data_IF_499496881225
#
_entry.id   IF_499496881225
#
_cell.length_a   1.000
_cell.length_b   1.000
_cell.length_c   1.000
_cell.angle_alpha   90.00
_cell.angle_beta   90.00
_cell.angle_gamma   90.00
#
_symmetry.space_group_name_H-M   'P 1'
#
loop_
_entity.id
_entity.type
_entity.pdbx_description
1 polymer ?
#
# COMPACT_ATOMS: atom_id res chain seq x y z
N UNK A 1 -14.84 7.54 -12.13
CA UNK A 1 -13.80 6.73 -12.52
C UNK A 1 -12.13 6.96 -11.82
N UNK A 2 -11.83 6.38 -11.03
CA UNK A 2 -11.15 6.87 -10.20
C UNK A 2 -9.84 5.67 -10.67
N UNK A 3 -9.08 6.21 -11.62
CA UNK A 3 -8.17 5.63 -12.24
C UNK A 3 -7.20 5.06 -10.98
N UNK A 4 -7.51 3.81 -10.85
CA UNK A 4 -6.13 3.22 -10.19
C UNK A 4 -4.88 2.71 -10.71
N UNK A 5 -3.79 4.03 -10.72
CA UNK A 5 -3.07 3.70 -10.59
C UNK A 5 -2.32 3.00 -9.97
N UNK A 6 -2.15 1.16 -10.21
CA UNK A 6 -1.59 0.51 -9.90
C UNK A 6 0.03 0.91 -9.42
N UNK A 7 0.40 0.76 -8.01
CA UNK A 7 1.69 1.13 -7.88
C UNK A 7 2.36 0.05 -8.53
N UNK A 8 3.33 0.50 -9.40
CA UNK A 8 4.41 -0.24 -9.89
C UNK A 8 4.99 -0.09 -8.54
N UNK A 9 4.93 -1.48 -7.71
CA UNK A 9 5.79 -1.72 -6.63
C UNK A 9 7.00 -1.82 -7.56
N UNK A 10 8.51 -1.36 -7.41
CA UNK A 10 9.21 -1.73 -7.89
C UNK A 10 9.73 -2.99 -7.55
N UNK A 11 10.17 -3.85 -8.48
CA UNK A 11 10.08 -5.03 -7.76
C UNK A 11 11.36 -5.25 -6.55
N UNK A 12 11.01 -5.56 -5.63
CA UNK A 12 11.20 -6.16 -4.73
C UNK A 12 12.15 -6.93 -5.33
N UNK A 13 13.20 -6.34 -5.64
CA UNK A 13 14.03 -7.68 -5.88
C UNK A 13 14.80 -7.98 -4.78
N UNK A 14 14.43 -9.17 -4.42
CA UNK A 14 15.02 -10.17 -2.94
C UNK A 14 16.01 -10.29 -3.77
N UNK A 15 17.27 -9.60 -4.22
CA UNK A 15 18.33 -9.81 -3.67
C UNK A 15 19.04 -10.59 -1.96
N UNK A 16 18.38 -10.88 -1.65
CA UNK A 16 18.73 -11.69 -0.84
C UNK A 16 20.15 -12.72 -1.37
N UNK A 17 21.12 -12.00 -1.02
CA UNK A 17 22.68 -12.27 -1.25
C UNK A 17 22.49 -13.95 -0.81
N UNK A 18 22.99 -14.63 -1.71
CA UNK A 18 22.83 -16.11 -1.59
C UNK A 18 24.73 -15.85 -1.69
N UNK A 19 24.88 -15.43 0.31
CA UNK A 19 26.00 -15.55 0.66
C UNK A 19 26.46 -17.29 -0.30
N UNK A 20 28.13 -17.51 -0.74
CA UNK A 20 28.54 -18.19 -1.02
C UNK A 20 29.09 -19.78 0.07
N UNK A 21 28.33 -20.22 0.41
CA UNK A 21 29.00 -20.98 1.23
C UNK A 21 30.12 -22.07 0.69
N UNK A 22 31.16 -21.59 1.03
CA UNK A 22 31.69 -22.23 0.58
C UNK A 22 31.98 -23.59 1.32
N UNK A 23 32.35 -24.49 0.36
CA UNK A 23 32.92 -25.81 0.68
C UNK A 23 33.54 -26.24 1.99
N UNK A 24 33.35 -26.78 3.36
CA UNK A 24 33.67 -27.40 3.66
C UNK A 24 33.19 -28.36 4.51
N UNK A 25 33.56 -29.72 3.71
CA UNK A 25 33.57 -30.73 4.05
C UNK A 25 34.02 -31.37 5.08
N UNK A 26 33.82 -31.38 6.41
CA UNK A 26 33.98 -31.93 7.23
C UNK A 26 33.01 -32.92 7.77
N UNK A 27 33.69 -34.06 8.35
CA UNK A 27 32.19 -35.44 8.79
C UNK A 27 32.37 -34.93 10.50
N UNK A 28 31.13 -34.16 11.21
CA UNK A 28 30.93 -34.01 12.26
C UNK A 28 29.31 -33.09 12.08
N UNK A 29 28.22 -33.44 12.57
CA UNK A 29 27.24 -33.62 12.92
C UNK A 29 26.99 -32.16 12.94
N UNK A 30 27.25 -30.84 12.61
CA UNK A 30 27.37 -29.39 12.76
C UNK A 30 26.27 -29.27 12.46
N UNK A 31 24.91 -28.78 13.06
CA UNK A 31 23.85 -28.28 12.94
C UNK A 31 23.75 -27.03 11.54
N UNK A 32 24.71 -27.02 10.71
CA UNK A 32 24.82 -26.17 9.93
C UNK A 32 25.05 -26.28 8.64
N UNK A 33 25.33 -27.80 8.53
CA UNK A 33 25.80 -28.27 7.47
C UNK A 33 24.52 -28.89 6.31
N UNK A 34 25.22 -29.29 4.57
CA UNK A 34 24.10 -29.53 3.78
C UNK A 34 24.98 -30.50 3.05
N UNK A 35 24.21 -31.82 3.29
CA UNK A 35 24.51 -33.27 2.84
C UNK A 35 24.66 -33.12 0.92
N UNK A 36 25.82 -34.01 0.49
CA UNK A 36 25.84 -33.76 -0.53
C UNK A 36 24.39 -34.39 -1.68
N UNK A 37 23.72 -34.90 -1.10
CA UNK A 37 22.18 -35.19 -1.54
C UNK A 37 21.16 -34.14 -1.96
N UNK A 38 21.71 -33.20 -1.06
CA UNK A 38 20.93 -31.52 -0.64
C UNK A 38 21.67 -30.52 -1.65
N UNK A 39 22.79 -30.81 -1.49
CA UNK A 39 24.01 -29.68 -1.63
C UNK A 39 23.84 -29.70 -3.46
N UNK A 40 24.00 -30.86 -3.82
CA UNK A 40 24.13 -30.90 -5.59
C UNK A 40 23.09 -30.48 -6.23
N UNK A 41 21.80 -30.85 -5.69
CA UNK A 41 20.47 -30.13 -6.46
C UNK A 41 20.41 -28.76 -6.35
N UNK A 42 21.01 -28.25 -5.19
CA UNK A 42 20.72 -27.08 -4.73
C UNK A 42 21.07 -26.05 -5.54
N UNK A 43 22.54 -26.64 -6.06
CA UNK A 43 23.64 -25.78 -6.81
C UNK A 43 23.43 -26.06 -8.11
N UNK A 44 22.50 -27.48 -9.00
CA UNK A 44 21.86 -26.80 -10.08
C UNK A 44 20.70 -26.22 -10.21
N UNK A 45 20.03 -26.02 -8.70
CA UNK A 45 19.02 -25.24 -9.11
C UNK A 45 19.40 -23.69 -8.93
N UNK A 46 20.48 -23.01 -8.14
CA UNK A 46 21.07 -21.66 -8.33
C UNK A 46 21.88 -21.73 -9.77
N UNK A 47 22.54 -22.14 -10.52
CA UNK A 47 22.90 -22.38 -11.90
C UNK A 47 22.12 -22.23 -12.78
N UNK A 48 20.54 -22.64 -12.72
CA UNK A 48 19.46 -22.35 -13.13
C UNK A 48 18.85 -21.14 -12.98
N UNK A 49 18.47 -20.30 -11.78
CA UNK A 49 18.03 -19.20 -11.54
C UNK A 49 19.08 -18.58 -11.77
N UNK A 50 20.17 -18.27 -12.04
CA UNK A 50 20.85 -17.43 -12.54
C UNK A 50 20.91 -17.45 -14.07
N UNK A 51 20.71 -18.39 -14.74
CA UNK A 51 20.25 -18.90 -16.43
C UNK A 51 18.65 -18.18 -16.55
N UNK A 52 18.04 -17.49 -15.52
CA UNK A 52 16.29 -17.26 -15.22
C UNK A 52 15.45 -18.42 -15.58
N UNK A 53 16.26 -19.92 -15.57
CA UNK A 53 15.65 -20.81 -16.11
C UNK A 53 14.74 -21.62 -14.88
N UNK A 54 13.63 -20.46 -14.07
CA UNK A 54 13.06 -20.94 -13.15
C UNK A 54 11.91 -22.31 -12.88
N UNK A 55 11.69 -22.78 -13.91
CA UNK A 55 10.46 -23.84 -13.68
C UNK A 55 11.44 -25.26 -13.72
N UNK A 56 12.68 -25.23 -14.40
CA UNK A 56 13.59 -26.45 -14.32
C UNK A 56 14.60 -25.87 -13.33
N UNK A 57 14.93 -24.63 -12.33
CA UNK A 57 15.58 -24.60 -11.15
C UNK A 57 14.42 -25.14 -10.01
N UNK A 58 12.97 -24.90 -9.88
CA UNK A 58 12.16 -25.62 -8.68
C UNK A 58 12.20 -26.69 -9.24
N UNK A 59 12.41 -27.45 -10.31
CA UNK A 59 12.27 -29.21 -10.13
C UNK A 59 13.88 -29.45 -9.48
N UNK A 60 14.56 -28.75 -9.91
CA UNK A 60 15.95 -29.16 -8.84
C UNK A 60 15.77 -29.10 -7.29
N UNK A 61 15.18 -28.15 -6.80
CA UNK A 61 14.73 -27.86 -5.46
C UNK A 61 13.86 -29.05 -5.15
N UNK A 62 13.21 -29.65 -6.10
CA UNK A 62 12.25 -30.64 -5.77
C UNK A 62 12.93 -32.28 -5.52
N UNK A 63 13.88 -32.51 -6.01
CA UNK A 63 14.84 -33.42 -6.18
C UNK A 63 15.76 -33.20 -4.84
N UNK A 64 16.18 -32.06 -4.22
CA UNK A 64 16.68 -31.57 -3.31
C UNK A 64 15.92 -32.34 -1.89
N UNK A 65 14.51 -32.00 -1.72
CA UNK A 65 13.42 -31.83 -1.32
C UNK A 65 13.19 -33.24 -0.97
N UNK A 66 13.53 -33.94 -1.92
CA UNK A 66 13.04 -35.77 -1.97
C UNK A 66 14.44 -36.63 -1.37
N UNK A 67 15.26 -36.05 -0.89
CA UNK A 67 16.41 -36.35 -0.51
C UNK A 67 15.65 -36.75 1.43
N UNK A 68 16.46 -37.99 2.03
CA UNK A 68 15.67 -38.83 3.08
C UNK A 68 16.18 -38.15 4.33
N UNK A 69 15.63 -38.19 5.62
CA UNK A 69 16.64 -37.46 6.56
C UNK A 69 17.08 -35.95 6.58
N UNK A 70 16.54 -35.44 6.51
CA UNK A 70 16.78 -34.08 6.30
C UNK A 70 17.01 -33.62 7.29
N UNK A 71 18.02 -32.45 7.27
CA UNK A 71 18.06 -31.75 8.68
C UNK A 71 17.59 -30.38 8.87
N UNK A 72 16.63 -30.21 10.05
CA UNK A 72 16.14 -28.89 9.93
C UNK A 72 17.14 -27.66 9.23
N UNK A 73 18.40 -27.34 9.24
CA UNK A 73 19.29 -26.81 8.30
C UNK A 73 18.85 -26.98 7.32
N UNK A 74 18.80 -28.14 6.56
CA UNK A 74 18.43 -28.06 5.23
C UNK A 74 17.59 -28.30 4.41
N UNK A 75 16.25 -28.28 5.43
CA UNK A 75 15.08 -27.62 5.06
C UNK A 75 14.54 -26.14 5.05
N UNK A 76 15.38 -25.33 6.25
CA UNK A 76 15.76 -23.89 6.27
C UNK A 76 16.16 -24.10 4.71
N UNK A 77 17.50 -24.17 4.55
CA UNK A 77 18.13 -23.64 2.81
C UNK A 77 17.19 -23.97 1.38
N UNK A 78 16.41 -25.41 1.78
CA UNK A 78 15.52 -25.85 0.37
C UNK A 78 14.84 -24.18 0.19
N UNK A 79 13.79 -24.48 1.58
CA UNK A 79 12.75 -23.46 1.61
C UNK A 79 12.93 -22.05 1.07
N UNK A 80 14.32 -21.65 1.57
CA UNK A 80 14.76 -20.26 1.58
C UNK A 80 14.95 -20.06 -0.20
N UNK A 81 15.48 -21.28 -0.76
CA UNK A 81 15.65 -21.18 -2.51
C UNK A 81 14.68 -21.34 -2.83
N UNK A 82 13.88 -22.28 -2.67
CA UNK A 82 12.52 -22.57 -3.12
C UNK A 82 11.49 -20.95 -3.07
N UNK A 83 11.98 -20.43 -2.21
CA UNK A 83 11.04 -19.27 -2.30
C UNK A 83 11.55 -18.19 -3.14
N UNK A 84 13.16 -17.73 -3.34
CA UNK A 84 13.42 -16.87 -4.17
C UNK A 84 12.99 -17.28 -5.59
N UNK A 85 13.04 -18.28 -5.98
CA UNK A 85 13.56 -18.83 -7.54
C UNK A 85 11.79 -18.75 -7.43
N UNK A 86 10.69 -18.96 -7.16
CA UNK A 86 9.83 -18.97 -6.92
C UNK A 86 9.01 -17.23 -7.23
N UNK A 87 9.56 -16.55 -6.40
CA UNK A 87 9.21 -14.98 -6.21
C UNK A 87 10.26 -14.60 -7.47
N UNK A 88 10.66 -15.34 -8.34
CA UNK A 88 11.95 -14.31 -9.19
C UNK A 88 10.80 -15.44 -10.68
N UNK A 89 10.29 -16.67 -10.59
CA UNK A 89 9.27 -16.73 -11.23
C UNK A 89 7.68 -16.06 -11.58
N UNK A 90 7.50 -15.25 -10.61
CA UNK A 90 6.22 -14.64 -10.46
C UNK A 90 4.76 -15.91 -9.59
N UNK A 91 5.70 -17.14 -9.11
CA UNK A 91 4.91 -18.14 -8.32
C UNK A 91 4.35 -17.44 -7.06
N UNK A 92 3.80 -16.04 -6.83
CA UNK A 92 3.42 -15.34 -5.21
C UNK A 92 2.88 -16.53 -4.24
N UNK A 93 2.35 -17.67 -4.77
CA UNK A 93 1.69 -18.63 -3.80
C UNK A 93 3.13 -19.44 -3.43
N UNK A 94 3.78 -20.19 -4.10
CA UNK A 94 4.96 -21.16 -3.46
C UNK A 94 5.62 -20.26 -2.75
N UNK A 95 6.45 -18.91 -3.30
CA UNK A 95 7.38 -18.15 -2.68
C UNK A 95 6.97 -17.48 -1.08
N UNK A 96 5.38 -17.48 -0.89
CA UNK A 96 4.74 -17.37 0.15
C UNK A 96 4.95 -18.00 1.26
N UNK A 97 4.64 -19.16 0.77
CA UNK A 97 4.75 -20.32 1.59
C UNK A 97 6.09 -20.75 1.78
N UNK A 98 6.79 -21.05 1.31
CA UNK A 98 8.33 -21.16 1.38
C UNK A 98 9.05 -20.09 2.35
N UNK A 99 8.76 -18.89 2.02
CA UNK A 99 9.24 -18.08 3.24
C UNK A 99 8.70 -18.17 4.53
N UNK A 100 7.48 -18.62 4.58
CA UNK A 100 6.36 -18.75 5.60
C UNK A 100 6.65 -19.91 6.51
N UNK A 101 7.47 -20.80 5.87
CA UNK A 101 7.98 -22.06 6.37
C UNK A 101 9.70 -21.71 6.93
N UNK A 102 10.23 -20.85 6.03
CA UNK A 102 11.70 -20.28 6.80
C UNK A 102 11.48 -19.56 8.19
N UNK A 103 10.28 -18.71 8.02
CA UNK A 103 10.08 -17.83 9.30
C UNK A 103 9.41 -18.58 10.36
N UNK A 104 9.03 -19.83 10.19
CA UNK A 104 8.57 -20.38 11.08
C UNK A 104 9.77 -21.46 11.85
N UNK A 105 10.98 -21.51 11.23
CA UNK A 105 12.29 -22.14 11.32
C UNK A 105 12.82 -21.60 12.38
N UNK A 106 12.63 -20.34 12.70
CA UNK A 106 13.16 -19.40 14.15
C UNK A 106 14.49 -19.37 13.46
N UNK A 107 15.02 -19.32 12.69
CA UNK A 107 16.55 -19.45 12.15
C UNK A 107 16.76 -17.75 11.92
N UNK A 108 16.15 -17.14 10.92
CA UNK A 108 16.06 -15.52 10.72
C UNK A 108 15.79 -14.81 12.04
N UNK A 109 16.27 -13.56 12.23
CA UNK A 109 16.68 -13.13 13.17
C UNK A 109 16.91 -11.59 12.80
N UNK A 110 16.22 -10.40 13.52
CA UNK A 110 16.41 -8.92 13.51
C UNK A 110 16.03 -8.59 11.77
N UNK A 111 16.90 -7.96 11.08
CA UNK A 111 16.43 -7.13 10.04
C UNK A 111 16.44 -8.38 9.38
N UNK A 112 17.10 -9.69 8.72
CA UNK A 112 16.47 -10.55 7.85
C UNK A 112 14.73 -11.00 8.24
N UNK A 113 14.55 -11.29 9.62
CA UNK A 113 13.33 -11.66 9.76
C UNK A 113 12.26 -10.46 9.40
N UNK A 114 12.58 -9.51 9.76
CA UNK A 114 11.74 -8.16 9.40
C UNK A 114 11.49 -7.90 7.63
N UNK A 115 12.91 -8.87 6.92
CA UNK A 115 13.08 -9.02 4.91
C UNK A 115 11.74 -10.02 4.90
N UNK A 116 11.73 -10.71 5.72
CA UNK A 116 11.12 -11.92 5.33
C UNK A 116 9.76 -11.51 5.16
N UNK A 117 9.17 -11.02 6.68
CA UNK A 117 8.03 -10.69 7.11
C UNK A 117 6.92 -10.26 5.94
N UNK A 118 8.28 -8.62 5.27
CA UNK A 118 7.87 -7.88 4.60
C UNK A 118 7.49 -8.40 3.15
N UNK A 119 8.33 -9.24 2.94
CA UNK A 119 8.22 -10.21 1.33
C UNK A 119 6.90 -10.69 1.44
N UNK A 120 6.92 -11.68 2.52
CA UNK A 120 5.39 -12.51 2.59
C UNK A 120 4.60 -11.52 2.27
N UNK A 121 3.80 -10.44 3.29
CA UNK A 121 3.25 -9.57 2.78
C UNK A 121 3.08 -9.52 1.46
N UNK A 122 3.93 -8.72 0.74
CA UNK A 122 4.27 -8.29 -0.83
C UNK A 122 3.42 -9.45 -1.55
N UNK A 123 4.10 -10.61 -1.31
CA UNK A 123 3.79 -12.12 -1.90
C UNK A 123 2.03 -12.45 -2.08
N UNK A 124 1.77 -12.06 -0.66
CA UNK A 124 0.37 -12.30 -0.50
C UNK A 124 -0.72 -11.70 -1.36
N UNK A 125 -0.18 -10.10 -1.13
CA UNK A 125 -0.75 -9.18 -1.80
C UNK A 125 -0.90 -9.68 -3.51
N UNK A 126 0.07 -9.84 -4.30
CA UNK A 126 0.28 -10.28 -5.16
C UNK A 126 -0.41 -11.19 -6.00
N UNK A 127 -0.04 -12.46 -4.67
CA UNK A 127 -1.08 -13.34 -4.92
C UNK A 127 -3.19 -13.64 -4.41
N UNK A 128 -2.87 -11.84 -4.51
CA UNK A 128 -4.50 -11.29 -4.16
C UNK A 128 -5.06 -12.66 -2.83
N UNK A 129 -4.76 -13.05 -2.04
CA UNK A 129 -4.89 -13.03 -0.87
C UNK A 129 -4.36 -11.65 -0.09
N UNK A 130 -5.75 -10.95 0.20
CA UNK A 130 -5.28 -9.90 1.20
C UNK A 130 -5.73 -9.88 2.10
N UNK A 131 -6.46 -11.01 2.93
CA UNK A 131 -6.69 -11.16 4.44
C UNK A 131 -5.32 -11.33 4.34
N UNK A 132 -4.59 -12.66 4.09
CA UNK A 132 -2.74 -12.69 4.59
C UNK A 132 -2.11 -11.40 4.66
N UNK A 133 -2.01 -11.15 3.33
CA UNK A 133 -0.96 -10.30 3.13
C UNK A 133 -1.70 -8.65 4.01
N UNK A 134 -2.88 -8.48 4.65
CA UNK A 134 -2.67 -7.06 5.98
C UNK A 134 -2.51 -8.19 7.41
N UNK A 135 -2.75 -9.31 7.41
CA UNK A 135 -2.27 -10.27 8.81
C UNK A 135 -0.45 -10.11 8.54
N UNK A 136 0.06 -9.78 7.47
CA UNK A 136 2.08 -10.50 7.58
C UNK A 136 1.96 -8.38 8.08
N UNK A 137 1.26 -7.65 6.85
CA UNK A 137 1.51 -6.02 7.24
C UNK A 137 1.58 -5.61 8.59
N UNK A 138 0.65 -6.17 9.57
CA UNK A 138 0.42 -6.18 10.71
C UNK A 138 1.62 -6.42 11.59
N UNK A 139 1.98 -7.96 11.37
CA UNK A 139 2.98 -8.59 11.65
C UNK A 139 4.13 -7.84 11.72
N UNK A 140 4.49 -7.42 10.53
CA UNK A 140 5.63 -6.34 10.16
C UNK A 140 6.09 -4.96 10.88
N UNK A 141 4.43 -4.78 11.05
CA UNK A 141 4.27 -2.87 11.82
C UNK A 141 4.51 -3.66 13.84
N UNK A 142 4.28 -4.80 13.93
CA UNK A 142 4.22 -5.22 15.56
C UNK A 142 5.60 -5.73 16.08
N UNK A 143 6.66 -6.10 14.79
CA UNK A 143 8.11 -6.37 15.03
C UNK A 143 8.88 -5.55 14.25
N UNK A 144 8.18 -4.06 14.83
CA UNK A 144 9.29 -2.64 14.57
C UNK A 144 9.57 -2.35 12.89
N UNK A 145 8.81 -3.06 12.38
CA UNK A 145 8.96 -2.47 10.89
C UNK A 145 8.03 -1.29 10.28
N UNK A 146 9.41 -0.06 9.88
CA UNK A 146 8.79 1.16 9.49
C UNK A 146 8.90 1.55 8.01
N UNK A 147 8.54 0.64 7.09
CA UNK A 147 8.54 0.35 5.75
C UNK A 147 7.27 1.13 5.43
N UNK A 148 6.74 2.62 5.02
CA UNK A 148 5.99 3.02 4.27
C UNK A 148 4.91 2.30 3.51
N UNK A 149 5.81 1.06 2.96
CA UNK A 149 4.72 0.55 1.55
C UNK A 149 4.55 -0.67 2.30
N UNK A 150 4.17 -1.14 3.67
CA UNK A 150 3.71 -2.25 4.29
C UNK A 150 2.36 -1.86 4.60
N UNK A 151 2.65 -0.17 5.33
CA UNK A 151 1.04 0.39 5.51
C UNK A 151 -0.11 0.55 4.05
N UNK A 152 0.85 0.86 3.54
CA UNK A 152 -0.30 0.81 1.83
C UNK A 152 -0.59 -0.37 1.40
N UNK A 153 0.36 -1.58 1.51
CA UNK A 153 -0.56 -2.98 1.46
C UNK A 153 -1.55 -3.42 2.56
N UNK A 154 -1.14 -3.20 4.00
CA UNK A 154 -2.66 -3.23 4.26
C UNK A 154 -3.58 -2.16 4.04
N UNK A 155 -3.62 -0.90 3.73
CA UNK A 155 -4.86 0.21 3.38
C UNK A 155 -5.49 -0.83 2.48
N UNK A 156 -4.57 -1.06 1.00
CA UNK A 156 -5.60 -1.46 0.07
C UNK A 156 -5.99 -2.74 0.37
N UNK A 157 -5.33 -3.81 1.06
CA UNK A 157 -5.58 -4.88 1.51
C UNK A 157 -7.01 -5.15 1.98
N UNK A 158 -7.09 -4.24 3.14
CA UNK A 158 -8.60 -3.93 3.84
C UNK A 158 -9.33 -3.42 2.44
N UNK A 159 -9.07 -2.43 1.98
CA UNK A 159 -9.97 -2.19 1.00
C UNK A 159 -10.68 -2.80 -0.38
N UNK A 160 -9.83 -3.74 -0.84
CA UNK A 160 -9.93 -4.70 -1.95
C UNK A 160 -10.60 -5.94 -0.95
N UNK A 161 -10.49 -6.39 0.38
CA UNK A 161 -11.38 -6.98 0.83
C UNK A 161 -12.95 -6.59 1.70
N UNK A 162 -13.08 -5.23 0.52
CA UNK A 162 -14.41 -4.55 1.31
C UNK A 162 -14.14 -4.34 2.51
N UNK A 163 -13.13 -4.12 3.25
CA UNK A 163 -12.87 -4.18 4.93
C UNK A 163 -13.33 -2.63 5.08
N UNK A 164 -14.07 -1.84 5.16
CA UNK A 164 -13.54 -0.03 5.21
C UNK A 164 -13.64 0.11 6.84
N UNK A 165 -13.98 -0.72 7.77
CA UNK A 165 -13.64 -0.46 9.19
C UNK A 165 -11.79 -0.69 9.29
N UNK A 166 -11.41 -1.72 8.88
CA UNK A 166 -10.25 -1.87 8.78
C UNK A 166 -9.37 -0.62 7.84
N UNK A 167 -9.74 -0.06 6.93
CA UNK A 167 -9.56 1.09 6.02
C UNK A 167 -9.47 2.43 7.70
N UNK A 168 -10.48 2.40 8.21
CA UNK A 168 -10.98 3.72 8.94
C UNK A 168 -10.15 3.82 10.29
N UNK A 169 -9.29 2.08 10.43
CA UNK A 169 -8.90 2.15 11.61
C UNK A 169 -7.27 2.72 11.52
N UNK A 170 -6.99 2.09 10.44
CA UNK A 170 -5.26 2.75 9.66
C UNK A 170 -5.30 4.09 9.42
N UNK A 171 -6.45 4.54 8.59
CA UNK A 171 -6.69 5.97 8.30
C UNK A 171 -7.11 6.85 8.66
N UNK A 172 -8.22 6.68 9.27
CA UNK A 172 -9.01 7.44 10.21
C UNK A 172 -8.40 8.27 10.92
N UNK A 173 -7.71 8.21 11.66
CA UNK A 173 -7.11 8.84 12.82
C UNK A 173 -6.50 10.25 12.16
N UNK A 174 -5.64 11.33 13.01
CA UNK A 174 -4.58 12.15 12.72
C UNK A 174 -3.63 11.72 12.36
N UNK A 175 -2.65 12.09 11.85
CA UNK A 175 -1.58 11.84 11.36
C UNK A 175 -0.35 11.06 12.25
N UNK A 176 0.09 9.96 11.91
CA UNK A 176 0.51 8.93 12.44
C UNK A 176 1.48 9.59 13.37
N UNK A 177 1.06 8.50 14.74
CA UNK A 177 2.27 9.55 15.84
C UNK A 177 3.75 9.59 15.65
N UNK A 178 4.19 9.52 14.36
CA UNK A 178 5.33 9.82 14.55
C UNK A 178 5.67 10.82 13.13
N UNK A 179 4.41 11.71 13.09
CA UNK A 179 4.49 12.67 12.34
C UNK A 179 4.50 12.84 11.04
N UNK A 180 3.78 11.22 10.19
CA UNK A 180 4.15 10.87 8.96
C UNK A 180 2.63 11.64 8.84
N UNK A 181 2.39 12.20 7.49
CA UNK A 181 1.13 12.65 6.51
C UNK A 181 0.74 11.46 5.94
N UNK A 182 -0.41 11.53 6.11
CA UNK A 182 -1.61 10.05 5.70
C UNK A 182 -1.38 10.75 3.88
N UNK A 183 -0.87 9.53 2.98
CA UNK A 183 -0.99 10.06 1.62
C UNK A 183 -2.32 10.49 1.21
N UNK A 184 -2.35 10.83 -0.07
CA UNK A 184 -2.96 11.16 -0.92
C UNK A 184 -4.37 10.26 -1.09
N UNK A 185 -3.48 9.23 -1.30
CA UNK A 185 -4.13 7.91 -1.58
C UNK A 185 -5.18 6.91 -0.72
N UNK A 186 -4.12 7.24 0.26
CA UNK A 186 -5.03 6.58 1.16
C UNK A 186 -6.18 7.47 1.78
N UNK A 187 -6.43 8.82 1.65
CA UNK A 187 -7.82 9.52 2.28
C UNK A 187 -8.51 9.78 0.99
N UNK A 188 -8.08 9.25 -0.56
CA UNK A 188 -9.15 8.86 -1.44
C UNK A 188 -9.83 7.75 -1.05
N UNK A 189 -8.57 6.83 -0.67
CA UNK A 189 -9.46 5.06 -0.14
C UNK A 189 -10.61 5.34 0.75
N UNK A 190 -10.36 6.45 2.16
CA UNK A 190 -10.65 6.49 3.28
C UNK A 190 -12.20 7.16 2.26
N UNK A 191 -12.21 8.31 1.59
CA UNK A 191 -13.26 8.71 1.67
C UNK A 191 -14.70 8.03 0.69
N UNK A 192 -13.71 7.29 -0.09
CA UNK A 192 -14.38 5.99 -0.52
C UNK A 192 -14.99 5.23 -0.06
N UNK A 193 -14.46 5.05 1.26
CA UNK A 193 -15.28 3.90 1.98
C UNK A 193 -16.20 4.41 3.04
N UNK A 194 -16.26 5.87 3.31
CA UNK A 194 -17.00 6.39 4.02
C UNK A 194 -18.61 6.96 2.96
N UNK A 195 -18.21 6.78 1.62
CA UNK A 195 -18.96 6.91 0.62
C UNK A 195 -19.78 5.72 0.62
N UNK A 196 -19.10 4.57 0.48
CA UNK A 196 -19.97 3.33 0.49
C UNK A 196 -21.05 2.65 1.89
N UNK A 197 -20.29 3.39 2.56
CA UNK A 197 -21.08 3.19 4.38
C UNK A 197 -22.24 4.46 4.29
N UNK A 198 -22.26 5.27 3.47
CA UNK A 198 -23.27 6.58 3.95
C UNK A 198 -23.04 7.03 5.14
N UNK A 199 -21.39 7.11 5.08
CA UNK A 199 -20.55 7.93 6.37
C UNK A 199 -20.80 9.28 5.71
N UNK A 200 -21.85 10.46 5.71
CA UNK A 200 -21.45 11.74 5.27
C UNK A 200 -20.62 12.24 5.97
N UNK A 201 -20.59 12.25 7.03
CA UNK A 201 -19.88 12.92 8.06
C UNK A 201 -18.08 12.50 7.93
N UNK A 202 -18.00 11.52 8.00
CA UNK A 202 -16.79 10.63 7.35
C UNK A 202 -16.09 11.22 6.33
N UNK A 203 -17.08 11.09 5.51
CA UNK A 203 -16.81 11.42 4.03
C UNK A 203 -16.08 12.64 3.70
N UNK A 204 -16.87 13.58 4.50
CA UNK A 204 -16.47 15.06 4.52
C UNK A 204 -15.28 15.56 5.52
N UNK A 205 -15.23 15.08 6.32
CA UNK A 205 -13.85 15.19 7.21
C UNK A 205 -12.56 14.26 6.31
N UNK A 206 -12.70 13.12 5.80
CA UNK A 206 -11.49 13.00 4.91
C UNK A 206 -11.47 13.67 3.46
N UNK A 207 -12.31 14.43 2.88
CA UNK A 207 -12.35 15.26 2.16
C UNK A 207 -11.32 16.72 2.38
N UNK A 208 -11.47 17.15 3.63
CA UNK A 208 -11.36 18.28 4.26
C UNK A 208 -9.65 17.88 4.70
N UNK A 209 -9.62 16.88 4.65
CA UNK A 209 -7.96 16.51 4.62
C UNK A 209 -7.05 16.34 3.59
N UNK A 210 -8.15 16.43 2.48
CA UNK A 210 -7.49 16.05 0.94
C UNK A 210 -7.42 17.83 0.95
N UNK A 211 -8.15 18.55 1.13
CA UNK A 211 -7.92 20.13 0.67
C UNK A 211 -7.02 20.70 1.40
N UNK A 212 -6.83 20.33 3.03
CA UNK A 212 -5.69 20.85 3.17
C UNK A 212 -4.29 20.56 3.55
N UNK A 213 -4.03 18.94 2.69
CA UNK A 213 -2.99 18.54 2.76
C UNK A 213 -2.65 18.15 1.00
N UNK A 214 -3.70 18.22 0.41
CA UNK A 214 -3.47 18.01 -0.98
C UNK A 214 -4.73 18.98 -2.04
N UNK A 215 -4.26 20.13 -1.82
CA UNK A 215 -5.56 21.43 -2.52
C UNK A 215 -5.42 21.59 -4.09
N UNK A 216 -6.38 20.45 -4.47
CA UNK A 216 -6.87 20.21 -6.08
C UNK A 216 -8.16 20.94 -5.89
N UNK A 217 -8.70 21.08 -7.26
CA UNK A 217 -9.61 21.95 -7.93
C UNK A 217 -10.93 20.92 -7.44
N UNK A 218 -10.40 20.07 -7.66
CA UNK A 218 -11.31 18.33 -7.04
C UNK A 218 -12.13 18.25 -6.31
N UNK A 219 -11.20 18.47 -5.11
CA UNK A 219 -11.76 18.48 -3.88
C UNK A 219 -11.84 19.64 -2.99
N UNK A 220 -12.03 20.87 -3.74
CA UNK A 220 -12.97 21.84 -3.09
C UNK A 220 -14.05 21.53 -4.13
N UNK A 221 -14.48 21.39 -5.53
CA UNK A 221 -15.47 21.38 -5.98
C UNK A 221 -16.40 20.28 -4.90
N UNK A 222 -16.11 19.15 -4.74
CA UNK A 222 -16.44 17.99 -3.95
C UNK A 222 -16.87 18.89 -2.71
N UNK A 223 -16.42 19.63 -1.65
CA UNK A 223 -16.66 20.31 -0.42
C UNK A 223 -17.41 20.96 -0.70
N UNK A 224 -17.16 21.92 -1.19
CA UNK A 224 -18.20 23.23 -1.34
C UNK A 224 -19.09 23.03 -1.86
N UNK A 225 -20.02 21.77 -2.49
CA UNK A 225 -20.69 21.35 -3.15
C UNK A 225 -21.75 20.81 -1.95
N UNK A 226 -20.95 20.05 -1.03
CA UNK A 226 -21.46 19.32 -0.01
C UNK A 226 -22.12 20.44 1.18
N UNK A 227 -21.26 20.94 1.25
CA UNK A 227 -21.62 22.00 2.21
C UNK A 227 -22.51 23.05 1.90
N UNK A 228 -23.26 23.62 0.66
CA UNK A 228 -23.96 24.38 0.06
C UNK A 228 -25.35 23.43 0.33
N UNK A 229 -25.38 21.77 0.16
CA UNK A 229 -26.52 21.22 0.53
C UNK A 229 -26.78 20.36 1.43
N UNK A 230 -25.96 20.95 2.72
CA UNK A 230 -26.15 20.32 4.08
C UNK A 230 -27.46 21.06 4.83
N UNK A 231 -28.25 20.20 5.26
CA UNK A 231 -29.12 20.32 6.25
C UNK A 231 -28.89 21.68 7.59
N UNK A 232 -29.52 22.43 7.65
CA UNK A 232 -29.10 23.78 8.13
C UNK A 232 -27.92 24.83 7.58
N UNK A 233 -27.88 24.84 6.44
CA UNK A 233 -26.52 26.05 5.53
C UNK A 233 -27.31 27.35 5.83
N UNK A 234 -26.54 28.44 6.30
CA UNK A 234 -27.28 29.32 6.48
C UNK A 234 -26.98 29.94 5.70
N UNK A 235 -27.84 30.71 4.67
CA UNK A 235 -27.79 31.84 3.20
C UNK A 235 -26.93 32.75 3.40
N UNK A 236 -26.65 33.02 5.11
CA UNK A 236 -25.34 34.27 5.51
C UNK A 236 -24.32 33.80 4.63
N UNK A 237 -23.96 32.67 4.69
CA UNK A 237 -22.82 31.64 4.26
C UNK A 237 -21.89 31.80 3.16
N UNK A 238 -23.72 31.85 1.91
CA UNK A 238 -23.47 31.85 0.70
C UNK A 238 -22.18 32.46 -0.19
N UNK A 239 -22.29 34.05 -0.20
CA UNK A 239 -21.30 34.50 -0.36
C UNK A 239 -19.79 34.04 -0.12
N UNK A 240 -19.42 33.45 1.54
CA UNK A 240 -18.32 32.84 1.53
C UNK A 240 -17.59 31.81 0.60
N UNK A 241 -18.52 31.05 0.26
CA UNK A 241 -18.75 29.42 -0.18
C UNK A 241 -18.51 30.19 -1.62
N UNK A 242 -18.80 31.10 -2.31
CA UNK A 242 -18.58 31.51 -3.30
C UNK A 242 -17.20 31.94 -3.70
N UNK A 243 -16.33 33.26 -2.68
CA UNK A 243 -15.03 33.43 -2.59
C UNK A 243 -14.44 32.11 -2.43
N UNK A 244 -14.47 31.31 -1.68
CA UNK A 244 -13.53 30.41 -1.47
C UNK A 244 -13.96 29.55 -2.97
N UNK A 245 -14.73 29.29 -4.13
CA UNK A 245 -15.08 28.54 -5.72
C UNK A 245 -14.19 29.89 -6.18
N UNK A 246 -14.18 31.29 -6.12
CA UNK A 246 -13.65 32.01 -7.02
C UNK A 246 -11.92 31.67 -6.95
N UNK A 247 -11.71 31.76 -5.25
CA UNK A 247 -10.14 31.13 -5.34
C UNK A 247 -9.57 30.04 -5.58
N UNK A 248 -10.37 28.92 -5.45
CA UNK A 248 -9.90 27.89 -5.78
C UNK A 248 -10.45 27.30 -7.24
N UNK A 249 -10.53 28.15 -7.70
CA UNK A 249 -10.73 28.27 -9.43
C UNK A 249 -12.00 27.65 -9.85
N UNK A 250 -12.96 27.07 -9.14
CA UNK A 250 -14.36 26.61 -8.87
C UNK A 250 -15.46 27.64 -9.31
N UNK A 251 -15.23 28.48 -9.76
CA UNK A 251 -15.77 29.60 -10.22
C UNK A 251 -15.92 29.42 -11.59
N UNK A 252 -16.55 28.80 -12.33
CA UNK A 252 -16.48 28.32 -13.93
C UNK A 252 -17.26 28.94 -15.09
N UNK A 253 -19.01 29.47 -14.71
CA UNK A 253 -19.65 29.77 -15.54
C UNK A 253 -20.72 31.04 -15.77
N UNK A 254 -20.67 31.59 -16.67
CA UNK A 254 -20.74 33.38 -16.32
C UNK A 254 -22.29 33.88 -15.45
N UNK A 255 -23.10 32.67 -14.73
CA UNK A 255 -23.88 32.20 -14.12
C UNK A 255 -23.09 32.37 -12.30
N UNK A 256 -22.11 31.88 -12.76
CA UNK A 256 -21.84 31.73 -11.14
C UNK A 256 -20.84 33.00 -10.64
N UNK A 257 -20.30 33.75 -11.64
CA UNK A 257 -19.97 35.30 -11.63
C UNK A 257 -21.40 35.86 -11.17
N UNK A 258 -22.44 35.97 -12.13
CA UNK A 258 -23.29 36.51 -11.85
C UNK A 258 -24.05 36.32 -10.49
N UNK A 259 -24.51 35.34 -9.77
CA UNK A 259 -24.77 35.10 -8.42
C UNK A 259 -23.61 35.52 -7.50
N UNK A 260 -22.67 35.03 -7.51
CA UNK A 260 -21.30 36.14 -6.70
C UNK A 260 -21.68 37.71 -6.57
N UNK A 261 -21.72 38.07 -7.60
CA UNK A 261 -22.40 39.20 -7.87
C UNK A 261 -23.20 39.92 -7.31
N UNK A 262 -24.54 39.50 -7.39
CA UNK A 262 -25.65 39.28 -6.53
C UNK A 262 -25.58 39.18 -5.03
N UNK A 263 -25.22 38.27 -4.63
CA UNK A 263 -24.79 38.14 -3.36
C UNK A 263 -23.51 39.12 -2.59
N UNK A 264 -23.14 39.49 -3.15
CA UNK A 264 -22.17 40.86 -2.53
C UNK A 264 -22.54 42.02 -2.46
N UNK A 265 -23.94 42.35 -3.59
CA UNK A 265 -24.30 43.80 -3.46
C UNK A 265 -25.38 43.32 -2.30
N UNK A 266 -26.08 42.58 -2.22
CA UNK A 266 -27.28 42.08 -0.86
C UNK A 266 -26.43 42.27 0.02
N UNK A 267 -25.24 41.98 0.68
CA UNK A 267 -24.10 42.09 1.77
C UNK A 267 -23.61 42.91 1.85
N UNK A 268 -23.79 44.09 1.00
CA UNK A 268 -23.28 45.46 1.20
C UNK A 268 -21.83 45.33 0.21
N UNK A 269 -21.19 44.27 -0.31
CA UNK A 269 -19.88 44.88 -0.92
C UNK A 269 -20.03 44.89 -2.61
N UNK A 270 -20.68 46.37 -2.95
CA UNK A 270 -20.66 46.85 -4.47
C UNK A 270 -19.31 46.69 -5.22
N UNK A 271 -18.35 47.27 -4.60
CA UNK A 271 -16.83 47.06 -4.69
C UNK A 271 -16.29 45.50 -5.42
N UNK A 272 -16.50 44.61 -4.21
CA UNK A 272 -16.29 43.15 -4.38
C UNK A 272 -17.12 42.76 -5.95
N UNK A 273 -18.57 43.15 -6.18
CA UNK A 273 -19.19 42.50 -7.05
C UNK A 273 -18.99 43.25 -8.53
N UNK A 274 -17.82 44.72 -8.52
CA UNK A 274 -18.02 45.15 -10.02
C UNK A 274 -16.56 44.36 -10.18
N UNK A 275 -15.80 44.10 -8.80
CA UNK A 275 -14.36 43.25 -9.77
C UNK A 275 -15.10 41.62 -10.09
N UNK A 276 -15.73 41.11 -9.40
CA UNK A 276 -16.29 39.84 -9.89
C UNK A 276 -16.91 39.60 -11.10
N UNK A 277 -17.77 40.92 -11.15
CA UNK A 277 -18.09 40.68 -12.79
C UNK A 277 -17.31 41.26 -13.80
N UNK A 278 -16.29 41.71 -13.53
CA UNK A 278 -15.18 42.61 -14.71
C UNK A 278 -14.39 41.07 -15.07
N UNK A 279 -13.91 40.13 -14.10
CA UNK A 279 -13.18 39.17 -14.04
C UNK A 279 -14.08 38.13 -15.04
N UNK A 280 -15.35 37.92 -14.73
CA UNK A 280 -16.45 37.12 -15.53
C UNK A 280 -16.17 37.69 -17.10
N UNK A 281 -16.20 38.56 -17.10
CA UNK A 281 -16.29 39.14 -19.09
C UNK A 281 -14.96 38.96 -19.38
N UNK A 282 -13.41 38.57 -18.93
CA UNK A 282 -12.32 38.42 -19.08
C UNK A 282 -12.30 37.04 -19.54
#
# INVERSE_FOLDING_TARGET
MIGFNILRAGALAAALLLASAGTAFAQGADANTVRPEVGKPLQAAEALYKAKKYREALAKIAEADAAAGRTAYENYIIERTRGSIAAAAGDHNTAARAFEAVIATGRASGSEQLKLVQAVAGLHYHAKDYAKAAQWALRYQKEGGADPAMRTVLVQSYYLMNDCNGVSRVVGGADDHNGRRTSEQELQILANCYSRQKDDSGYVAAIERLVTHYPKKEYWTDLLNRVQRKSGFSSRLSLDVFRLKLETGNLTSANDYLEMAQLAIQAGFPAEAKKVVDRGYA
#
